data_IF_938303308199
#
_entry.id   IF_938303308199
#
_cell.length_a   1.000
_cell.length_b   1.000
_cell.length_c   1.000
_cell.angle_alpha   90.00
_cell.angle_beta   90.00
_cell.angle_gamma   90.00
#
_symmetry.space_group_name_H-M   'P 1'
#
loop_
_entity.id
_entity.type
_entity.pdbx_description
1 polymer ?
#
# COMPACT_ATOMS: atom_id res chain seq x y z
N UNK A 1 -0.88 -5.55 -5.93
CA UNK A 1 0.64 -5.70 -5.42
C UNK A 1 1.65 -5.04 -6.34
N UNK A 2 2.41 -4.37 -5.89
CA UNK A 2 3.34 -3.37 -6.58
C UNK A 2 5.18 -3.05 -6.11
N UNK A 3 5.72 -4.89 -6.86
CA UNK A 3 7.06 -4.53 -5.93
C UNK A 3 8.25 -3.63 -6.70
N UNK A 4 7.51 -2.98 -7.77
CA UNK A 4 8.22 -1.81 -9.06
C UNK A 4 8.18 -0.48 -8.10
N UNK A 5 7.49 -0.26 -7.11
CA UNK A 5 7.45 1.10 -6.47
C UNK A 5 8.66 0.93 -5.26
N UNK A 6 8.67 1.83 -4.63
CA UNK A 6 9.33 1.46 -3.11
C UNK A 6 8.68 1.56 -2.29
N UNK A 7 7.24 2.45 -2.56
CA UNK A 7 6.17 3.03 -1.41
C UNK A 7 4.93 2.71 -1.67
N UNK A 8 4.15 2.60 -1.19
CA UNK A 8 2.96 2.87 -0.98
C UNK A 8 2.19 3.81 -2.09
N UNK A 9 1.43 3.67 -2.88
CA UNK A 9 0.90 4.57 -3.53
C UNK A 9 -0.61 5.19 -3.81
N UNK A 10 -1.00 6.28 -2.79
CA UNK A 10 -2.16 6.14 -2.83
C UNK A 10 -2.96 6.85 -3.56
N UNK A 11 -3.63 6.36 -4.28
CA UNK A 11 -4.84 7.04 -5.23
C UNK A 11 -6.32 7.75 -5.18
N UNK A 12 -7.75 8.03 -5.80
CA UNK A 12 -8.99 8.42 -5.46
C UNK A 12 -9.63 7.33 -4.65
N UNK A 13 -9.28 6.47 -3.89
CA UNK A 13 -9.95 5.56 -3.51
C UNK A 13 -9.89 5.23 -1.86
N UNK A 14 -8.71 6.87 -1.36
CA UNK A 14 -8.43 6.86 -0.33
C UNK A 14 -9.18 8.07 0.48
N UNK A 15 -8.97 8.42 1.81
CA UNK A 15 -9.32 9.77 2.34
C UNK A 15 -7.80 10.13 2.93
N UNK A 16 -7.06 10.69 3.47
CA UNK A 16 -6.20 11.74 3.81
C UNK A 16 -6.94 11.77 5.48
N UNK A 17 -5.86 11.14 6.25
CA UNK A 17 -6.14 11.29 7.34
C UNK A 17 -5.21 12.39 8.27
N UNK A 18 -3.83 12.31 7.59
CA UNK A 18 -2.83 13.44 8.48
C UNK A 18 -1.50 13.31 6.89
N UNK A 19 -0.99 14.83 6.82
CA UNK A 19 0.24 14.96 6.02
C UNK A 19 1.40 14.79 6.90
N UNK A 20 2.92 14.39 6.16
CA UNK A 20 3.67 14.78 7.26
C UNK A 20 4.48 16.10 6.13
N UNK A 21 5.69 16.67 7.56
CA UNK A 21 6.21 17.71 6.74
C UNK A 21 6.94 17.10 5.53
N UNK A 22 7.02 15.76 5.33
CA UNK A 22 7.99 15.57 4.05
C UNK A 22 7.22 15.10 2.61
N UNK A 23 7.96 14.88 1.72
CA UNK A 23 8.17 14.60 0.11
C UNK A 23 8.84 13.50 -0.25
N UNK A 24 8.40 12.87 -1.49
CA UNK A 24 9.51 12.21 -2.28
C UNK A 24 9.23 12.70 -3.52
N UNK A 25 10.65 12.49 -4.12
CA UNK A 25 10.55 12.85 -5.58
C UNK A 25 10.59 11.14 -6.39
N UNK A 26 9.82 11.00 -7.50
CA UNK A 26 9.23 9.92 -7.90
C UNK A 26 10.06 9.95 -9.54
N UNK A 27 10.31 9.20 -10.22
CA UNK A 27 11.08 9.20 -10.91
C UNK A 27 10.04 8.44 -12.13
N UNK A 28 9.61 8.34 -13.44
CA UNK A 28 9.58 7.56 -14.46
C UNK A 28 10.33 6.86 -14.97
N UNK A 29 9.84 5.87 -15.32
CA UNK A 29 10.59 4.23 -16.32
C UNK A 29 11.82 5.20 -17.03
N UNK A 30 11.23 6.53 -17.92
CA UNK A 30 11.69 7.03 -19.22
C UNK A 30 12.35 8.19 -18.09
N UNK A 31 14.35 8.45 -18.12
CA UNK A 31 14.93 8.83 -17.45
C UNK A 31 14.79 10.63 -18.14
N UNK A 32 14.45 10.43 -19.05
CA UNK A 32 14.04 12.22 -19.75
C UNK A 32 12.75 12.74 -19.02
N UNK A 33 12.35 11.94 -18.23
CA UNK A 33 10.91 12.66 -17.80
C UNK A 33 11.25 13.07 -16.13
N UNK A 34 10.87 14.36 -15.81
CA UNK A 34 11.08 15.10 -14.65
C UNK A 34 10.39 14.36 -13.64
N UNK A 35 11.22 14.27 -12.47
CA UNK A 35 10.97 13.61 -10.98
C UNK A 35 9.05 14.56 -11.48
N UNK A 36 8.33 13.83 -10.45
CA UNK A 36 7.32 14.80 -9.41
C UNK A 36 7.67 14.64 -8.54
N UNK A 37 7.11 15.40 -7.82
CA UNK A 37 7.32 15.36 -6.19
C UNK A 37 5.88 15.12 -5.83
N UNK A 38 5.77 14.10 -4.67
CA UNK A 38 4.58 14.07 -3.70
C UNK A 38 4.98 14.08 -2.50
N UNK A 39 4.07 14.15 -1.87
CA UNK A 39 3.44 14.50 -0.37
C UNK A 39 3.41 12.92 0.49
N UNK A 40 4.49 12.76 1.18
CA UNK A 40 3.93 11.46 2.42
C UNK A 40 3.15 11.72 3.48
N UNK A 41 2.11 10.83 3.40
CA UNK A 41 1.10 10.75 4.31
C UNK A 41 0.31 9.43 4.90
N UNK A 42 -0.57 9.59 5.47
CA UNK A 42 -1.19 8.70 6.02
C UNK A 42 -2.73 8.65 5.65
N UNK A 43 -3.13 7.39 4.86
CA UNK A 43 -4.24 7.48 4.32
C UNK A 43 -5.43 6.21 4.82
N UNK A 44 -6.87 6.02 4.62
CA UNK A 44 -7.52 5.55 4.90
C UNK A 44 -7.89 4.88 4.01
N UNK A 45 -8.69 3.30 3.67
CA UNK A 45 -10.22 3.20 2.84
C UNK A 45 -10.50 1.88 3.25
N UNK A 46 -11.49 1.99 3.12
CA UNK A 46 -12.69 1.09 3.28
C UNK A 46 -12.75 -0.02 2.64
N UNK A 47 -13.01 -1.34 3.63
CA UNK A 47 -12.60 -2.79 2.89
C UNK A 47 -14.17 -3.79 3.84
N UNK A 48 -15.17 -4.01 2.76
CA UNK A 48 -15.65 -5.34 3.14
C UNK A 48 -15.49 -6.78 2.70
N UNK A 49 -15.31 -7.02 4.36
CA UNK A 49 -15.07 -8.40 4.48
C UNK A 49 -15.92 -8.95 3.97
N UNK A 50 -15.54 -9.87 3.26
CA UNK A 50 -16.90 -11.30 2.38
C UNK A 50 -16.82 -12.08 3.65
N UNK A 51 -15.62 -12.76 4.59
CA UNK A 51 -15.56 -13.34 5.60
C UNK A 51 -16.58 -12.97 6.52
N UNK A 52 -16.78 -12.27 7.18
CA UNK A 52 -17.20 -11.73 8.35
C UNK A 52 -18.12 -10.90 8.35
N UNK A 53 -18.72 -10.25 7.01
CA UNK A 53 -19.43 -9.22 6.59
C UNK A 53 -19.89 -8.31 7.38
N UNK A 54 -17.95 -7.58 7.56
CA UNK A 54 -18.19 -6.07 8.04
C UNK A 54 -17.50 -5.30 7.40
N UNK A 55 -17.12 -4.56 7.66
CA UNK A 55 -16.68 -3.46 7.26
C UNK A 55 -15.19 -3.03 8.31
N UNK A 56 -14.17 -2.33 7.18
CA UNK A 56 -13.09 -2.50 8.08
C UNK A 56 -11.96 -0.83 7.70
N UNK A 57 -11.46 -0.27 8.44
CA UNK A 57 -10.90 0.41 7.80
C UNK A 57 -9.61 0.50 7.62
N UNK A 58 -8.51 0.31 6.35
CA UNK A 58 -7.55 0.07 6.23
C UNK A 58 -6.40 1.15 6.39
N UNK A 59 -5.41 1.40 7.15
CA UNK A 59 -4.58 2.39 7.07
C UNK A 59 -3.15 2.29 6.65
N UNK A 60 -2.71 2.96 5.61
CA UNK A 60 -1.37 2.96 5.30
C UNK A 60 -0.79 4.39 5.78
N UNK A 61 0.09 4.26 6.68
CA UNK A 61 0.43 4.89 6.51
C UNK A 61 2.13 5.60 5.85
N UNK A 62 3.37 6.40 5.41
CA UNK A 62 4.51 6.80 4.76
C UNK A 62 3.78 6.11 3.50
N UNK A 63 2.83 6.80 2.86
CA UNK A 63 2.83 6.43 1.40
C UNK A 63 2.66 7.48 0.34
N UNK A 64 3.24 7.73 -0.58
CA UNK A 64 2.78 8.96 -1.38
C UNK A 64 1.30 9.12 -2.04
N UNK A 65 0.94 10.10 -2.08
CA UNK A 65 -0.34 10.74 -2.57
C UNK A 65 -0.51 11.32 -3.62
N UNK A 66 -0.91 10.87 -4.54
CA UNK A 66 -1.16 10.48 -5.96
C UNK A 66 -2.49 11.40 -6.02
N UNK A 67 -3.70 11.38 -5.30
CA UNK A 67 -5.17 11.83 -5.55
C UNK A 67 -5.71 11.40 -6.69
N UNK A 68 -6.34 12.39 -7.49
CA UNK A 68 -6.75 12.19 -8.90
C UNK A 68 -5.71 11.83 -10.03
N UNK A 69 -4.56 11.93 -9.81
CA UNK A 69 -3.51 11.52 -10.59
C UNK A 69 -3.41 9.93 -10.93
N UNK A 70 -4.10 9.37 -9.95
CA UNK A 70 -4.03 7.90 -9.69
C UNK A 70 -5.62 7.10 -9.82
N UNK A 71 -5.95 6.41 -10.94
CA UNK A 71 -6.98 5.97 -10.67
C UNK A 71 -6.83 4.52 -10.22
N UNK A 72 -5.97 4.12 -9.27
CA UNK A 72 -5.97 3.10 -8.62
C UNK A 72 -4.47 3.29 -7.22
N UNK A 73 -5.09 2.35 -6.30
CA UNK A 73 -3.82 2.40 -5.03
C UNK A 73 -2.98 1.16 -5.20
N UNK A 74 -1.29 1.81 -5.27
CA UNK A 74 -0.68 0.74 -5.46
C UNK A 74 -0.44 0.58 -4.06
N UNK A 75 -0.16 -0.99 -3.42
CA UNK A 75 0.21 -1.41 -1.99
C UNK A 75 1.77 -1.94 -2.19
N UNK A 76 2.48 -1.91 -1.64
CA UNK A 76 4.17 -1.98 -1.96
C UNK A 76 3.94 -3.55 -0.65
N UNK A 77 4.48 -4.81 -1.21
CA UNK A 77 4.59 -5.58 -0.11
C UNK A 77 4.90 -5.53 0.86
N UNK A 78 6.68 -5.32 0.48
CA UNK A 78 7.77 -4.74 1.16
C UNK A 78 7.65 -3.88 2.29
N UNK A 79 6.87 -2.78 2.07
CA UNK A 79 6.50 -1.81 3.34
C UNK A 79 5.34 -2.64 4.29
N UNK A 80 4.62 -3.27 3.98
CA UNK A 80 3.68 -4.20 4.86
C UNK A 80 4.45 -5.06 5.49
N UNK A 81 5.24 -5.98 4.94
CA UNK A 81 5.69 -6.92 5.70
C UNK A 81 6.89 -6.42 6.48
N UNK A 82 7.65 -5.20 6.41
CA UNK A 82 8.46 -4.68 6.71
C UNK A 82 8.04 -4.02 8.55
N UNK A 83 6.68 -4.10 8.30
CA UNK A 83 5.89 -3.39 9.51
C UNK A 83 5.52 -4.99 10.70
N UNK A 84 5.92 -5.61 10.04
CA UNK A 84 5.69 -7.35 10.11
C UNK A 84 4.52 -7.58 10.21
N UNK A 85 3.59 -7.73 9.01
CA UNK A 85 2.47 -8.13 8.73
C UNK A 85 2.74 -9.21 7.66
N UNK A 86 2.42 -10.61 7.61
CA UNK A 86 2.39 -11.42 6.74
C UNK A 86 1.96 -10.80 5.16
N UNK A 87 2.28 -10.82 4.40
CA UNK A 87 1.59 -10.96 3.18
C UNK A 87 2.18 -11.52 1.80
N UNK A 88 1.34 -12.31 1.17
CA UNK A 88 1.79 -13.62 0.54
C UNK A 88 0.47 -13.22 -0.95
N UNK A 89 1.36 -12.73 -2.01
CA UNK A 89 1.35 -12.37 -3.25
C UNK A 89 1.88 -13.29 -4.19
N UNK A 90 2.24 -14.40 -4.09
CA UNK A 90 2.35 -15.29 -5.23
C UNK A 90 1.13 -16.70 -5.62
N UNK A 91 0.27 -16.10 -6.57
CA UNK A 91 -0.30 -16.87 -6.90
C UNK A 91 -0.54 -18.39 -7.56
N UNK A 92 1.12 -18.96 -7.15
CA UNK A 92 1.65 -20.02 -7.86
C UNK A 92 1.64 -21.00 -6.91
N UNK A 93 1.83 -20.76 -5.47
CA UNK A 93 1.96 -21.66 -4.37
C UNK A 93 0.10 -22.29 -3.88
N UNK A 94 0.28 -23.22 -4.12
CA UNK A 94 -0.64 -24.22 -3.80
C UNK A 94 -1.05 -24.08 -2.35
N UNK A 95 -0.26 -24.43 -1.28
CA UNK A 95 -0.27 -24.64 0.42
C UNK A 95 -0.94 -22.85 1.08
N UNK A 96 -0.69 -21.68 0.14
CA UNK A 96 -1.08 -20.55 1.28
C UNK A 96 -1.81 -19.82 0.24
N UNK A 97 -3.12 -19.42 0.93
CA UNK A 97 -3.96 -18.10 -0.18
C UNK A 97 -3.57 -16.69 0.06
N UNK A 98 -3.59 -16.52 -1.12
CA UNK A 98 -2.98 -15.13 -1.30
C UNK A 98 -3.66 -13.92 -0.87
N UNK A 99 -3.01 -13.28 -0.17
CA UNK A 99 -3.66 -12.04 0.84
C UNK A 99 -2.72 -11.59 1.91
N UNK A 100 -3.58 -10.58 2.69
CA UNK A 100 -2.54 -10.25 3.81
C UNK A 100 -3.45 -10.79 4.67
N UNK A 101 -2.40 -11.31 6.03
CA UNK A 101 -2.83 -11.74 7.32
C UNK A 101 -2.48 -10.60 8.39
N UNK A 102 -3.71 -9.66 8.44
CA UNK A 102 -3.74 -8.72 9.93
C UNK A 102 -3.85 -9.61 10.94
N UNK A 103 -3.71 -8.89 12.41
CA UNK A 103 -4.02 -9.55 13.36
C UNK A 103 -5.57 -10.19 13.72
N UNK A 104 -6.32 -9.30 13.30
CA UNK A 104 -7.93 -9.90 13.16
C UNK A 104 -8.59 -10.50 11.57
N UNK A 105 -8.17 -10.10 10.94
CA UNK A 105 -9.34 -10.71 9.39
C UNK A 105 -7.86 -11.02 8.58
N UNK A 106 -8.07 -12.12 7.36
CA UNK A 106 -7.51 -12.08 6.77
C UNK A 106 -8.01 -11.93 5.06
N UNK A 107 -7.22 -10.22 4.81
CA UNK A 107 -7.25 -9.54 3.57
C UNK A 107 -7.63 -10.31 2.04
N UNK A 108 -7.80 -11.38 1.75
CA UNK A 108 -7.80 -11.96 0.15
C UNK A 108 -8.07 -10.93 -0.69
N UNK A 109 -6.69 -11.46 -1.38
CA UNK A 109 -6.28 -10.75 -2.87
C UNK A 109 -6.94 -11.46 -4.02
N UNK A 110 -7.36 -10.52 -4.83
CA UNK A 110 -7.97 -11.06 -5.94
C UNK A 110 -6.98 -11.15 -7.39
N UNK A 111 -6.88 -12.37 -8.35
CA UNK A 111 -6.34 -11.85 -9.82
C UNK A 111 -6.96 -11.20 -10.33
N UNK A 112 -6.63 -10.20 -11.56
CA UNK A 112 -7.01 -9.74 -12.47
C UNK A 112 -6.35 -9.72 -13.74
N UNK A 113 -5.99 -10.94 -14.64
CA UNK A 113 -4.71 -10.97 -15.65
C UNK A 113 -3.58 -11.13 -14.68
N UNK A 114 -2.50 -10.42 -14.52
CA UNK A 114 -1.40 -10.78 -14.13
C UNK A 114 -1.42 -10.16 -12.70
N UNK A 115 -2.33 -8.73 -12.55
CA UNK A 115 -1.85 -8.14 -11.19
C UNK A 115 -2.89 -9.04 -10.04
N UNK A 116 -2.67 -8.60 -8.72
CA UNK A 116 -2.86 -8.85 -7.79
C UNK A 116 -3.62 -7.64 -7.08
N UNK A 117 -5.11 -7.49 -6.92
CA UNK A 117 -5.84 -6.50 -6.43
C UNK A 117 -6.60 -6.62 -5.19
N UNK A 118 -6.70 -6.04 -4.45
CA UNK A 118 -7.91 -5.67 -3.54
C UNK A 118 -9.01 -4.65 -3.50
N UNK A 119 -10.17 -4.82 -3.55
CA UNK A 119 -11.29 -4.29 -3.83
C UNK A 119 -11.80 -3.11 -2.76
N UNK A 120 -12.14 -2.24 -2.90
CA UNK A 120 -11.33 -1.09 -1.58
C UNK A 120 -11.96 0.23 -2.20
N UNK A 121 -12.59 1.14 -1.73
CA UNK A 121 -13.48 2.47 -1.73
C UNK A 121 -12.97 3.86 -0.79
N UNK A 122 -12.95 5.07 -1.25
CA UNK A 122 -13.25 5.75 0.25
C UNK A 122 -14.47 5.56 1.10
N UNK A 123 -13.48 6.31 2.43
CA UNK A 123 -14.49 5.47 3.61
C UNK A 123 -15.49 6.87 3.56
N UNK A 124 -16.91 7.23 4.06
CA UNK A 124 -17.42 8.06 4.49
C UNK A 124 -16.74 8.57 6.05
N UNK A 125 -16.95 9.95 6.34
CA UNK A 125 -17.00 10.15 7.65
C UNK A 125 -17.75 9.24 9.06
N UNK A 126 -18.68 8.38 8.71
CA UNK A 126 -19.49 7.90 9.72
C UNK A 126 -18.68 6.54 9.60
N UNK A 127 -17.90 6.10 8.45
CA UNK A 127 -17.41 4.76 8.60
C UNK A 127 -15.84 5.22 9.07
N UNK A 128 -15.27 6.17 9.16
CA UNK A 128 -13.86 6.78 9.79
C UNK A 128 -13.82 6.46 11.02
N UNK A 129 -15.38 7.17 11.64
CA UNK A 129 -15.79 7.04 13.09
C UNK A 129 -16.20 6.16 13.76
N UNK A 130 -16.61 5.12 13.02
CA UNK A 130 -17.51 4.21 14.17
C UNK A 130 -16.60 2.37 13.69
N UNK A 131 -16.03 2.28 12.12
CA UNK A 131 -15.40 1.01 11.36
C UNK A 131 -14.24 0.59 12.22
N UNK A 132 -13.74 -0.53 12.82
CA UNK A 132 -12.22 -0.71 13.41
C UNK A 132 -11.32 -0.56 12.19
N UNK A 133 -10.69 0.31 12.76
CA UNK A 133 -9.02 0.38 12.33
C UNK A 133 -8.06 -0.22 12.33
N UNK A 134 -7.31 -1.21 11.01
CA UNK A 134 -6.04 -1.70 11.13
C UNK A 134 -5.05 -1.35 10.02
N UNK A 135 -4.22 -0.60 10.78
CA UNK A 135 -2.98 -0.15 9.91
C UNK A 135 -2.45 -1.43 9.75
N UNK A 136 -1.83 -1.12 8.01
CA UNK A 136 -0.94 -2.26 7.77
C UNK A 136 0.26 -1.86 6.86
N UNK A 137 0.66 -1.05 7.91
CA UNK A 137 2.55 -0.13 7.59
C UNK A 137 2.25 0.70 8.85
N UNK A 138 3.24 0.84 8.88
CA UNK A 138 4.23 1.95 10.37
C UNK A 138 4.19 3.19 10.41
N UNK A 139 3.82 4.08 11.16
CA UNK A 139 3.94 5.59 11.53
C UNK A 139 4.74 5.78 11.43
N UNK A 140 6.26 5.35 11.69
CA UNK A 140 7.48 5.20 11.61
C UNK A 140 7.58 5.77 10.32
N UNK A 141 8.67 7.26 10.29
CA UNK A 141 9.23 7.09 8.66
C UNK A 141 9.95 5.79 8.20
N UNK A 142 9.17 6.02 6.99
CA UNK A 142 9.88 4.67 5.48
C UNK A 142 10.74 4.89 4.98
N UNK A 143 12.33 4.11 5.24
CA UNK A 143 13.05 4.09 4.19
C UNK A 143 13.23 2.93 3.80
N UNK A 144 13.02 2.83 1.93
CA UNK A 144 12.97 1.58 1.46
C UNK A 144 14.57 1.38 1.01
N UNK A 145 15.59 2.16 0.98
CA UNK A 145 16.84 2.29 0.83
C UNK A 145 17.40 1.70 2.06
N UNK A 146 16.97 1.19 3.23
CA UNK A 146 17.39 0.91 4.10
C UNK A 146 16.47 -0.86 5.09
N UNK A 147 15.53 -1.22 4.02
CA UNK A 147 14.84 -2.22 4.19
C UNK A 147 15.90 -3.89 3.85
N UNK A 148 15.74 -4.46 4.71
CA UNK A 148 16.24 -5.79 4.40
C UNK A 148 15.26 -7.05 4.02
N UNK A 149 14.89 -7.61 3.11
CA UNK A 149 14.54 -7.99 2.55
C UNK A 149 15.02 -10.19 2.50
N UNK A 150 14.32 -10.17 3.36
CA UNK A 150 15.31 -11.44 4.09
C UNK A 150 16.71 -11.43 4.38
N UNK A 151 17.18 -12.32 3.98
CA UNK A 151 18.89 -12.32 3.92
C UNK A 151 19.70 -11.58 3.00
N UNK A 152 18.69 -10.34 1.83
CA UNK A 152 19.17 -10.15 1.08
C UNK A 152 19.32 -8.20 1.28
N UNK A 153 20.28 -7.93 0.95
CA UNK A 153 20.39 -6.35 1.62
C UNK A 153 19.67 -5.22 0.50
N UNK A 154 18.65 -4.39 0.86
CA UNK A 154 18.45 -3.64 -0.57
C UNK A 154 19.82 -2.80 -1.33
N UNK A 155 20.03 -3.09 -2.71
CA UNK A 155 20.70 -2.07 -3.54
C UNK A 155 20.12 -0.63 -3.32
N UNK A 156 21.24 0.63 -3.06
CA UNK A 156 20.54 1.95 -3.03
C UNK A 156 19.92 1.98 -4.77
N UNK A 157 18.84 1.58 -4.90
CA UNK A 157 18.13 2.29 -6.45
C UNK A 157 17.00 3.16 -6.23
N UNK A 158 17.11 4.48 -6.76
CA UNK A 158 16.38 5.56 -6.86
C UNK A 158 14.87 4.48 -7.42
N UNK A 159 13.82 6.04 -6.68
CA UNK A 159 12.58 5.63 -6.78
C UNK A 159 11.82 5.48 -8.65
N UNK A 160 11.80 4.30 -8.77
CA UNK A 160 11.32 4.05 -10.23
C UNK A 160 10.07 3.63 -10.08
N UNK A 161 8.62 4.76 -10.68
CA UNK A 161 7.66 4.55 -10.98
C UNK A 161 6.85 4.34 -12.22
N UNK A 162 6.94 3.29 -12.90
CA UNK A 162 5.82 3.40 -14.29
C UNK A 162 5.81 4.10 -15.44
N UNK A 163 5.44 3.63 -16.72
CA UNK A 163 5.34 4.28 -17.66
C UNK A 163 3.76 4.69 -18.20
#
# INVERSE_FOLDING_TARGET
MDTNADTCCLGKNFVIMSYTPRSADVYAYDPALPPTNLPIVSGATAFDCPQTGKMFILIINEALYYGNRLDHSLINPNQVQSFGIPLWDNPFDETRHVGIESKKIFIALKAKGTKLLLDSRAPTEQELATCLHIDLTSKVPWNPGTVQLGKVSAAHVVLFLFP
#
